data_IF_686731246337
#
_entry.id   IF_686731246337
#
_cell.length_a   1.000
_cell.length_b   1.000
_cell.length_c   1.000
_cell.angle_alpha   90.00
_cell.angle_beta   90.00
_cell.angle_gamma   90.00
#
_symmetry.space_group_name_H-M   'P 1'
#
loop_
_entity.id
_entity.type
_entity.pdbx_description
1 polymer ?
#
# COMPACT_ATOMS: atom_id res chain seq x y z
N UNK A 1 -42.64 -51.29 22.79
CA UNK A 1 -43.50 -50.64 23.03
C UNK A 1 -43.42 -48.55 23.08
N UNK A 2 -44.39 -48.34 22.06
CA UNK A 2 -44.31 -46.63 21.33
C UNK A 2 -44.66 -45.56 22.13
N UNK A 3 -44.03 -44.70 22.24
CA UNK A 3 -44.08 -43.44 22.56
C UNK A 3 -42.73 -42.91 22.12
N UNK A 4 -43.15 -41.94 21.43
CA UNK A 4 -43.54 -40.45 20.82
C UNK A 4 -43.20 -39.31 21.56
N UNK A 5 -42.51 -38.30 20.38
CA UNK A 5 -41.99 -36.80 20.96
C UNK A 5 -43.07 -36.02 21.39
N UNK A 6 -42.01 -34.79 21.94
CA UNK A 6 -42.70 -33.67 22.01
C UNK A 6 -41.25 -33.02 22.48
N UNK A 7 -41.21 -31.36 21.48
CA UNK A 7 -39.90 -30.61 21.73
C UNK A 7 -40.22 -29.62 22.51
N UNK A 8 -39.50 -29.00 23.04
CA UNK A 8 -39.29 -27.64 24.06
C UNK A 8 -37.70 -26.92 23.77
N UNK A 9 -38.09 -26.12 23.02
CA UNK A 9 -36.93 -25.20 23.03
C UNK A 9 -36.49 -24.60 23.94
N UNK A 10 -35.00 -24.26 24.66
CA UNK A 10 -34.58 -23.25 24.94
C UNK A 10 -33.46 -22.69 24.44
N UNK A 11 -33.35 -21.82 24.21
CA UNK A 11 -32.14 -21.21 23.27
C UNK A 11 -31.03 -20.34 24.63
N UNK A 12 -30.09 -20.97 24.69
CA UNK A 12 -28.95 -20.01 25.74
C UNK A 12 -28.22 -19.69 25.35
N UNK A 13 -27.83 -18.89 24.25
CA UNK A 13 -27.02 -18.26 23.53
C UNK A 13 -25.54 -17.68 24.88
N UNK A 14 -24.34 -18.11 24.65
CA UNK A 14 -23.09 -17.64 25.29
C UNK A 14 -21.94 -17.96 24.53
N UNK A 15 -21.17 -16.74 24.39
CA UNK A 15 -20.56 -15.86 23.54
C UNK A 15 -18.93 -16.33 24.11
N UNK A 16 -18.39 -16.55 23.14
CA UNK A 16 -16.93 -17.28 23.38
C UNK A 16 -16.26 -16.30 22.07
N UNK A 17 -16.33 -15.22 21.79
CA UNK A 17 -15.35 -14.93 20.39
C UNK A 17 -14.05 -14.82 21.00
N UNK A 18 -13.60 -15.77 20.17
CA UNK A 18 -11.97 -15.60 19.53
C UNK A 18 -12.01 -15.51 17.87
N UNK A 19 -12.58 -13.73 17.94
CA UNK A 19 -12.08 -13.34 16.22
C UNK A 19 -10.63 -13.25 15.95
N UNK A 20 -10.48 -14.38 15.09
CA UNK A 20 -9.47 -14.78 14.27
C UNK A 20 -9.87 -13.68 13.35
N UNK A 21 -9.13 -12.55 13.30
CA UNK A 21 -9.52 -11.86 12.20
C UNK A 21 -8.74 -12.38 11.16
N UNK A 22 -9.28 -12.65 9.84
CA UNK A 22 -8.09 -12.99 8.62
C UNK A 22 -7.53 -11.46 8.34
N UNK A 23 -5.92 -12.08 8.61
CA UNK A 23 -5.03 -11.13 8.12
C UNK A 23 -5.78 -10.46 6.69
N UNK A 24 -5.90 -10.00 6.40
CA UNK A 24 -6.33 -9.59 4.99
C UNK A 24 -5.02 -8.95 4.88
N UNK A 25 -4.52 -9.82 4.03
CA UNK A 25 -3.28 -9.23 2.81
C UNK A 25 -4.23 -8.61 2.54
N UNK A 26 -3.85 -7.17 2.74
CA UNK A 26 -4.13 -5.89 1.67
C UNK A 26 -4.39 -6.23 0.09
N UNK A 27 -4.89 -6.18 -0.80
CA UNK A 27 -4.25 -5.68 -2.12
C UNK A 27 -3.50 -4.37 -1.54
N UNK A 28 -2.68 -4.73 -2.49
CA UNK A 28 -1.28 -3.38 -3.00
C UNK A 28 -2.29 -2.03 -3.49
N UNK A 29 -3.53 -1.38 -2.70
CA UNK A 29 -4.27 -0.42 -3.15
C UNK A 29 -3.44 0.38 -3.06
N UNK A 30 -2.55 0.75 -5.23
CA UNK A 30 -1.87 1.76 -5.29
C UNK A 30 -2.95 3.14 -4.81
N UNK A 31 -2.31 4.19 -3.72
CA UNK A 31 -2.70 5.26 -3.77
C UNK A 31 -2.52 6.16 -4.87
N UNK A 32 -3.14 6.89 -5.22
CA UNK A 32 -2.71 7.94 -6.34
C UNK A 32 -3.38 9.32 -5.19
N UNK A 33 -1.80 10.05 -5.42
CA UNK A 33 -1.57 11.39 -4.94
C UNK A 33 -1.75 12.34 -5.79
N UNK A 34 -3.24 13.12 -4.81
CA UNK A 34 -3.20 14.91 -5.69
C UNK A 34 -2.06 15.04 -6.74
N UNK A 35 -1.72 15.89 -7.90
CA UNK A 35 -0.57 16.39 -8.04
C UNK A 35 0.38 17.46 -7.28
N UNK A 36 1.65 17.42 -7.34
CA UNK A 36 2.57 18.24 -6.83
C UNK A 36 3.48 18.87 -7.11
N UNK A 37 4.04 20.10 -7.63
CA UNK A 37 5.44 20.66 -8.34
C UNK A 37 5.69 19.53 -9.65
N UNK A 38 4.44 19.56 -10.64
CA UNK A 38 4.26 19.64 -11.69
C UNK A 38 4.71 17.71 -11.79
N UNK A 39 4.43 16.83 -10.76
CA UNK A 39 4.12 15.40 -10.47
C UNK A 39 3.27 15.11 -10.04
N UNK A 40 3.11 13.84 -10.93
CA UNK A 40 2.16 12.72 -9.84
C UNK A 40 2.48 11.59 -9.16
N UNK A 41 2.41 11.48 -8.32
CA UNK A 41 2.73 10.10 -7.28
C UNK A 41 1.55 8.83 -7.24
N UNK A 42 2.06 7.67 -7.18
CA UNK A 42 1.60 6.24 -7.06
C UNK A 42 1.87 5.65 -5.53
N UNK A 43 1.82 5.53 -4.93
CA UNK A 43 1.83 5.10 -3.56
C UNK A 43 1.59 3.47 -4.29
N UNK A 44 2.63 1.92 -4.08
CA UNK A 44 2.25 1.16 -4.98
C UNK A 44 2.73 -0.27 -4.28
N UNK A 45 2.89 0.37 -2.88
CA UNK A 45 3.05 -0.40 -1.81
C UNK A 45 3.93 0.13 -0.35
N UNK A 46 3.66 -0.55 0.85
CA UNK A 46 3.69 -0.26 2.12
C UNK A 46 2.85 0.85 2.74
N UNK A 47 3.60 1.67 4.13
CA UNK A 47 2.61 2.40 4.80
C UNK A 47 3.35 3.60 4.56
N UNK A 48 3.64 4.17 3.49
CA UNK A 48 3.74 5.92 3.44
C UNK A 48 2.48 6.74 2.92
N UNK A 49 2.68 8.06 3.47
CA UNK A 49 1.76 8.89 3.03
C UNK A 49 2.00 10.04 1.72
N UNK A 50 1.17 10.37 0.77
CA UNK A 50 1.43 10.95 0.05
C UNK A 50 2.68 12.49 -0.03
N UNK A 51 2.10 13.04 1.12
CA UNK A 51 3.09 14.33 2.15
C UNK A 51 5.07 13.98 1.79
N UNK A 52 4.58 12.47 2.67
CA UNK A 52 6.08 12.22 2.99
C UNK A 52 6.70 11.53 1.62
N UNK A 53 5.95 10.54 0.42
CA UNK A 53 6.47 10.63 -0.48
C UNK A 53 6.73 12.21 -1.31
N UNK A 54 5.72 13.11 -1.11
CA UNK A 54 6.42 13.68 -2.75
C UNK A 54 7.26 14.36 -1.75
N UNK A 55 8.11 14.55 -0.86
CA UNK A 55 8.91 15.53 -0.02
C UNK A 55 10.33 14.61 -0.51
N UNK A 56 9.91 13.16 -0.86
CA UNK A 56 11.48 12.34 -0.97
C UNK A 56 11.08 12.47 -2.12
N UNK A 57 10.21 12.44 -2.90
CA UNK A 57 10.52 12.64 -4.95
C UNK A 57 10.88 13.84 -5.25
N UNK A 58 10.87 15.05 -4.18
CA UNK A 58 11.33 16.33 -4.42
C UNK A 58 12.77 16.52 -5.07
N UNK A 59 13.72 15.04 -4.27
CA UNK A 59 15.21 15.36 -4.12
C UNK A 59 15.56 14.77 -5.41
N UNK A 60 14.93 13.87 -5.84
CA UNK A 60 15.29 13.04 -7.05
C UNK A 60 15.94 13.84 -8.22
N UNK A 61 17.07 14.16 -8.68
CA UNK A 61 17.59 14.62 -9.72
C UNK A 61 17.27 13.59 -11.43
N UNK A 62 16.73 14.11 -11.70
CA UNK A 62 16.06 13.77 -13.14
C UNK A 62 17.14 13.53 -14.44
N UNK A 63 18.58 14.00 -14.24
CA UNK A 63 19.88 14.35 -14.97
C UNK A 63 20.93 13.64 -14.55
N UNK A 64 20.38 13.04 -13.27
CA UNK A 64 21.50 12.56 -12.27
C UNK A 64 21.91 10.99 -12.62
N UNK A 65 22.39 10.58 -11.77
CA UNK A 65 22.49 9.02 -11.84
C UNK A 65 21.40 8.17 -12.05
N UNK A 66 20.95 7.34 -12.14
CA UNK A 66 20.00 6.37 -12.64
C UNK A 66 19.83 5.81 -11.47
N UNK A 67 20.36 5.77 -10.50
CA UNK A 67 20.20 5.14 -9.12
C UNK A 67 20.77 6.27 -8.03
N UNK A 68 19.31 6.88 -7.43
CA UNK A 68 19.92 7.38 -5.95
C UNK A 68 19.81 7.00 -4.76
N UNK A 69 20.32 6.60 -4.20
CA UNK A 69 19.55 6.90 -2.28
C UNK A 69 19.06 8.42 -2.06
N UNK A 70 17.67 7.94 -1.54
CA UNK A 70 17.30 9.21 -0.74
C UNK A 70 16.39 8.91 0.36
N UNK A 71 17.41 9.07 1.35
CA UNK A 71 16.80 8.92 2.86
C UNK A 71 17.03 7.56 2.89
N UNK A 72 15.72 6.60 3.22
CA UNK A 72 15.52 5.72 3.53
C UNK A 72 15.15 4.90 2.21
N UNK A 73 14.99 5.71 0.98
CA UNK A 73 14.61 4.72 -0.24
C UNK A 73 15.67 4.58 -0.97
N UNK A 74 15.81 3.89 -2.24
CA UNK A 74 16.53 3.91 -3.48
C UNK A 74 15.70 4.05 -4.08
N UNK A 75 15.91 4.98 -5.11
CA UNK A 75 14.83 5.45 -6.36
C UNK A 75 15.93 5.27 -7.91
N UNK A 76 15.16 4.88 -8.72
CA UNK A 76 15.29 3.92 -9.72
C UNK A 76 14.86 5.06 -11.18
N UNK A 77 15.40 5.13 -12.16
CA UNK A 77 14.68 6.11 -12.96
C UNK A 77 13.81 5.33 -13.73
N UNK A 78 12.77 6.25 -13.94
CA UNK A 78 11.82 5.26 -15.23
C UNK A 78 12.42 4.95 -16.32
N UNK A 79 12.22 4.15 -16.93
CA UNK A 79 12.22 3.98 -18.62
C UNK A 79 10.83 3.91 -19.80
N UNK A 80 9.72 3.74 -19.01
CA UNK A 80 8.51 3.76 -19.97
C UNK A 80 7.94 4.34 -20.86
N UNK A 81 8.16 4.28 -21.98
CA UNK A 81 7.48 5.11 -22.88
C UNK A 81 6.23 5.69 -22.90
N UNK A 82 5.44 4.80 -22.44
CA UNK A 82 3.52 4.79 -22.48
C UNK A 82 3.14 6.07 -21.11
N UNK A 83 3.45 5.46 -20.81
CA UNK A 83 3.35 6.39 -18.97
C UNK A 83 4.21 6.79 -18.84
N UNK A 84 5.31 7.66 -19.15
CA UNK A 84 6.82 8.31 -18.76
C UNK A 84 6.77 8.22 -17.15
N UNK A 85 7.02 7.15 -16.34
CA UNK A 85 7.68 6.89 -15.64
C UNK A 85 8.72 7.65 -15.60
N UNK A 86 8.89 8.79 -14.40
CA UNK A 86 9.99 9.33 -14.12
C UNK A 86 11.12 8.96 -13.51
N UNK A 87 10.80 7.89 -12.43
CA UNK A 87 11.45 7.45 -11.34
C UNK A 87 10.82 6.79 -10.48
N UNK A 88 10.96 5.71 -9.78
CA UNK A 88 10.13 4.83 -9.04
C UNK A 88 11.49 4.92 -7.48
N UNK A 89 10.83 4.94 -6.57
CA UNK A 89 11.20 4.96 -5.06
C UNK A 89 11.15 3.60 -3.95
N UNK A 90 12.24 3.14 -3.62
CA UNK A 90 11.82 1.50 -2.79
C UNK A 90 12.63 1.49 -1.73
N UNK A 91 12.15 1.70 -0.35
CA UNK A 91 12.36 1.79 0.75
C UNK A 91 13.11 0.48 1.39
N UNK A 92 14.50 0.75 2.01
CA UNK A 92 15.02 -0.09 2.21
C UNK A 92 15.03 -0.03 3.96
N UNK A 93 13.41 -0.89 4.17
CA UNK A 93 12.47 -1.23 5.59
C UNK A 93 11.79 -2.41 5.40
N UNK A 94 11.64 -2.96 6.31
CA UNK A 94 10.89 -4.16 6.73
C UNK A 94 9.82 -3.76 6.25
N UNK A 95 8.69 -2.45 6.31
CA UNK A 95 7.51 -2.34 5.35
C UNK A 95 7.92 -2.27 3.52
N UNK A 96 9.22 -2.16 3.19
CA UNK A 96 9.37 -2.14 2.27
C UNK A 96 8.47 -1.01 1.34
N UNK A 97 7.99 0.27 2.01
CA UNK A 97 7.08 1.12 1.19
C UNK A 97 7.84 1.52 -0.24
N UNK A 98 7.03 1.92 -1.02
CA UNK A 98 7.04 2.00 -2.73
C UNK A 98 6.12 3.04 -3.09
N UNK A 99 7.15 3.90 -3.89
CA UNK A 99 6.15 4.84 -4.76
C UNK A 99 6.82 4.61 -6.35
N UNK A 100 5.92 5.52 -7.35
CA UNK A 100 6.21 5.54 -8.46
C UNK A 100 6.07 7.16 -9.23
N UNK A 101 6.88 7.45 -9.58
CA UNK A 101 6.02 9.26 -9.96
C UNK A 101 6.18 9.55 -11.30
N UNK A 102 5.32 9.97 -11.70
CA UNK A 102 4.84 10.34 -12.98
C UNK A 102 5.08 11.97 -13.20
N UNK A 103 4.90 12.35 -14.43
CA UNK A 103 4.58 14.03 -14.83
C UNK A 103 3.15 14.28 -14.48
N UNK A 104 2.42 14.89 -14.28
CA UNK A 104 1.05 15.76 -14.18
C UNK A 104 0.55 15.91 -15.28
#
# INVERSE_FOLDING_TARGET
MKALATATAATTLSFGAVAMAPSSAQPADSEKCAPRFGQVIDITAGDIDCITASDYAVKYDLNGDKYQVIGPFTCYSGNAMTAPLLFQCVADTEDRAEFAVYPA
#
